data_IF_950836932023
#
_entry.id   IF_950836932023
#
_cell.length_a   1.000
_cell.length_b   1.000
_cell.length_c   1.000
_cell.angle_alpha   90.00
_cell.angle_beta   90.00
_cell.angle_gamma   90.00
#
_symmetry.space_group_name_H-M   'P 1'
#
loop_
_entity.id
_entity.type
_entity.pdbx_description
1 polymer ?
#
# COMPACT_ATOMS: atom_id res chain seq x y z
N UNK A 1 -29.58 17.84 13.64
CA UNK A 1 -28.91 16.97 12.88
C UNK A 1 -28.56 17.21 11.90
N UNK A 2 -27.01 17.47 12.05
CA UNK A 2 -26.10 18.42 11.09
C UNK A 2 -25.54 17.38 10.00
N UNK A 3 -26.34 17.95 9.00
CA UNK A 3 -26.05 17.29 7.28
C UNK A 3 -24.55 17.73 7.22
N UNK A 4 -23.96 16.28 7.93
CA UNK A 4 -22.74 15.67 6.69
C UNK A 4 -22.32 16.15 5.55
N UNK A 5 -21.94 17.48 5.82
CA UNK A 5 -20.96 18.58 4.92
C UNK A 5 -20.69 17.67 3.48
N UNK A 6 -20.98 18.42 2.38
CA UNK A 6 -20.39 17.79 0.70
C UNK A 6 -18.73 16.85 0.73
N UNK A 7 -17.47 18.02 1.71
CA UNK A 7 -16.12 18.11 2.05
C UNK A 7 -15.76 16.60 2.63
N UNK A 8 -16.82 16.32 3.38
CA UNK A 8 -16.68 14.63 4.08
C UNK A 8 -16.63 13.65 3.30
N UNK A 9 -17.66 14.01 2.67
CA UNK A 9 -17.68 13.04 1.64
C UNK A 9 -17.03 13.07 0.35
N UNK A 10 -16.60 13.53 0.10
CA UNK A 10 -15.43 13.83 -1.10
C UNK A 10 -14.03 12.99 -0.30
N UNK A 11 -13.60 13.83 0.89
CA UNK A 11 -12.45 13.37 2.00
C UNK A 11 -12.60 11.49 1.72
N UNK A 12 -13.74 11.18 2.39
CA UNK A 12 -13.86 9.94 2.47
C UNK A 12 -14.05 8.98 0.84
N UNK A 13 -14.58 9.45 -0.23
CA UNK A 13 -14.44 8.47 -1.91
C UNK A 13 -13.00 9.19 -1.70
N UNK A 14 -11.90 10.27 -1.80
CA UNK A 14 -10.68 9.84 -2.27
C UNK A 14 -10.02 9.02 -1.41
N UNK A 15 -10.30 8.47 -0.24
CA UNK A 15 -9.33 7.68 0.94
C UNK A 15 -9.79 6.15 0.71
N UNK A 16 -11.00 5.76 0.18
CA UNK A 16 -11.03 4.66 -0.57
C UNK A 16 -10.74 4.93 -1.78
N UNK A 17 -11.26 5.37 -2.94
CA UNK A 17 -9.97 5.22 -4.24
C UNK A 17 -8.30 4.98 -4.27
N UNK A 18 -8.02 6.09 -2.96
CA UNK A 18 -6.59 5.64 -2.94
C UNK A 18 -6.14 4.07 -2.56
N UNK A 19 -7.01 3.40 -1.17
CA UNK A 19 -7.06 2.17 -0.77
C UNK A 19 -7.26 0.96 -1.91
N UNK A 20 -8.28 1.32 -2.55
CA UNK A 20 -9.00 0.56 -3.81
C UNK A 20 -7.31 0.23 -4.87
N UNK A 21 -6.84 1.67 -5.12
CA UNK A 21 -5.44 1.89 -6.06
C UNK A 21 -4.21 1.08 -5.74
N UNK A 22 -4.14 1.12 -3.90
CA UNK A 22 -3.06 0.27 -3.33
C UNK A 22 -3.57 -1.23 -3.54
N UNK A 23 -4.61 -1.33 -3.12
CA UNK A 23 -5.03 -3.25 -3.14
C UNK A 23 -4.58 -3.50 -4.91
N UNK A 24 -5.20 -2.99 -5.60
CA UNK A 24 -5.12 -3.27 -7.06
C UNK A 24 -3.54 -3.35 -7.72
N UNK A 25 -2.29 -2.07 -6.94
CA UNK A 25 -1.15 -2.74 -7.49
C UNK A 25 -0.72 -3.60 -6.75
N UNK A 26 -0.68 -4.17 -5.44
CA UNK A 26 -0.89 -5.41 -4.74
C UNK A 26 -0.99 -6.70 -5.74
N UNK A 27 -2.47 -6.60 -6.04
CA UNK A 27 -2.91 -7.98 -6.92
C UNK A 27 -2.39 -7.84 -8.26
N UNK A 28 -1.60 -7.25 -9.05
CA UNK A 28 -1.39 -7.09 -10.30
C UNK A 28 0.27 -7.08 -9.85
N UNK A 29 0.88 -7.13 -9.01
CA UNK A 29 2.35 -6.99 -8.91
C UNK A 29 2.30 -8.83 -8.02
N UNK A 30 1.56 -9.28 -7.38
CA UNK A 30 1.17 -10.54 -7.05
C UNK A 30 1.38 -11.67 -8.33
N UNK A 31 0.23 -11.10 -9.20
CA UNK A 31 0.13 -11.85 -10.48
C UNK A 31 1.05 -11.76 -11.16
N UNK A 32 2.03 -10.77 -10.98
CA UNK A 32 3.18 -10.46 -12.05
C UNK A 32 4.75 -11.34 -11.58
N UNK A 33 4.44 -11.72 -10.19
CA UNK A 33 5.49 -12.02 -9.62
C UNK A 33 5.36 -13.41 -9.76
N UNK A 34 3.95 -14.21 -10.06
CA UNK A 34 3.72 -15.69 -10.41
C UNK A 34 4.12 -16.13 -11.57
N UNK A 35 3.85 -15.15 -12.60
CA UNK A 35 4.01 -15.28 -14.02
C UNK A 35 5.48 -15.53 -14.10
N UNK A 36 6.19 -14.97 -13.51
CA UNK A 36 7.86 -14.78 -12.96
C UNK A 36 8.40 -16.05 -13.14
N UNK A 37 7.94 -16.39 -12.09
CA UNK A 37 8.01 -17.89 -11.06
C UNK A 37 8.17 -19.25 -12.30
N UNK A 38 7.12 -18.77 -12.77
CA UNK A 38 6.25 -19.82 -13.85
C UNK A 38 7.06 -20.17 -14.89
N UNK A 39 7.30 -18.82 -15.37
CA UNK A 39 8.14 -18.94 -16.71
C UNK A 39 9.65 -19.34 -16.15
N UNK A 40 10.47 -19.64 -15.09
CA UNK A 40 11.65 -19.45 -14.79
C UNK A 40 12.09 -21.09 -14.65
N UNK A 41 10.59 -21.70 -13.78
CA UNK A 41 10.33 -22.81 -13.52
C UNK A 41 10.06 -23.65 -14.91
N UNK A 42 9.60 -23.48 -15.74
CA UNK A 42 9.26 -24.21 -16.73
C UNK A 42 10.02 -23.98 -17.83
N UNK A 43 11.14 -22.85 -17.77
CA UNK A 43 12.11 -22.89 -18.39
C UNK A 43 13.53 -23.62 -18.21
N UNK A 44 13.49 -24.07 -16.76
CA UNK A 44 14.16 -25.00 -16.60
C UNK A 44 14.14 -26.72 -16.48
N UNK A 45 12.48 -27.17 -16.12
CA UNK A 45 11.79 -28.37 -16.27
C UNK A 45 12.14 -28.80 -18.21
N UNK A 46 12.26 -27.48 -18.88
CA UNK A 46 12.19 -27.35 -20.27
C UNK A 46 13.84 -28.36 -20.79
N UNK A 47 14.84 -28.07 -19.85
CA UNK A 47 15.98 -27.97 -20.38
C UNK A 47 16.26 -26.42 -21.08
N UNK A 48 15.64 -25.61 -20.84
CA UNK A 48 15.95 -24.63 -21.89
C UNK A 48 16.99 -23.59 -21.58
N UNK A 49 17.65 -23.13 -22.47
CA UNK A 49 18.98 -22.14 -22.30
C UNK A 49 18.51 -20.67 -21.50
N UNK A 50 19.27 -20.72 -20.37
CA UNK A 50 19.08 -19.29 -19.63
C UNK A 50 18.51 -18.40 -20.70
N UNK A 51 19.11 -17.94 -21.55
CA UNK A 51 18.73 -16.61 -22.74
C UNK A 51 17.68 -16.87 -23.03
N UNK A 52 16.94 -18.49 -23.38
CA UNK A 52 15.63 -18.52 -23.52
C UNK A 52 14.36 -17.88 -22.89
N UNK A 53 14.03 -16.85 -23.75
CA UNK A 53 13.17 -15.77 -23.17
C UNK A 53 13.73 -14.40 -22.15
N UNK A 54 14.96 -14.67 -22.24
CA UNK A 54 15.13 -13.54 -21.02
C UNK A 54 14.67 -12.10 -21.21
N UNK A 55 14.81 -11.50 -22.55
CA UNK A 55 14.41 -10.06 -23.00
C UNK A 55 12.59 -10.42 -22.41
N UNK A 56 11.50 -10.72 -22.65
CA UNK A 56 10.25 -10.89 -21.46
C UNK A 56 10.35 -10.80 -20.21
N UNK A 57 11.53 -11.76 -19.64
CA UNK A 57 11.27 -11.72 -18.48
C UNK A 57 12.08 -10.50 -17.56
N UNK A 58 13.08 -10.21 -18.30
CA UNK A 58 13.77 -8.80 -17.85
C UNK A 58 12.31 -7.39 -17.98
N UNK A 59 11.49 -7.77 -18.85
CA UNK A 59 10.33 -6.40 -18.99
C UNK A 59 10.06 -7.02 -18.26
N UNK A 60 8.95 -8.29 -17.57
CA UNK A 60 8.48 -8.65 -16.47
C UNK A 60 9.14 -8.09 -15.00
N UNK A 61 10.32 -8.37 -15.27
CA UNK A 61 11.04 -8.02 -13.85
C UNK A 61 10.89 -6.16 -13.67
N UNK A 62 10.96 -5.84 -14.59
CA UNK A 62 11.19 -4.40 -14.64
C UNK A 62 9.86 -3.89 -14.52
N UNK A 63 9.06 -4.44 -15.11
CA UNK A 63 7.45 -3.56 -15.01
C UNK A 63 7.18 -4.61 -12.97
N UNK A 64 7.61 -5.22 -12.89
CA UNK A 64 7.08 -5.46 -11.01
C UNK A 64 7.97 -4.38 -10.00
N UNK A 65 9.34 -4.12 -10.79
CA UNK A 65 10.31 -2.98 -9.77
C UNK A 65 9.04 -1.49 -9.74
N UNK A 66 8.46 -1.48 -11.60
CA UNK A 66 7.77 -0.03 -11.37
C UNK A 66 6.27 -0.22 -10.62
N UNK A 67 5.72 -1.45 -10.75
CA UNK A 67 4.46 -1.45 -9.93
C UNK A 67 4.74 -1.15 -8.22
N UNK A 68 6.16 -1.67 -7.35
CA UNK A 68 6.80 -1.62 -6.02
C UNK A 68 7.07 -0.17 -5.93
N UNK A 69 7.38 0.07 -7.09
CA UNK A 69 7.76 2.20 -6.88
C UNK A 69 6.23 2.83 -6.96
N UNK A 70 5.37 2.17 -7.66
CA UNK A 70 4.00 3.16 -7.78
C UNK A 70 3.70 2.85 -6.47
N UNK A 71 3.47 2.04 -5.93
CA UNK A 71 2.87 1.17 -4.70
C UNK A 71 3.17 2.56 -3.67
N UNK A 72 4.54 2.57 -3.52
CA UNK A 72 4.99 3.40 -2.29
C UNK A 72 4.60 4.98 -2.59
N UNK A 73 4.99 5.66 -3.84
CA UNK A 73 4.33 6.48 -4.19
C UNK A 73 2.59 6.74 -3.28
N UNK A 74 1.84 5.56 -4.12
CA UNK A 74 0.40 5.85 -3.73
C UNK A 74 0.40 5.92 -1.98
N UNK A 75 0.93 5.01 -1.30
CA UNK A 75 0.98 4.79 0.95
C UNK A 75 1.44 6.49 0.86
N UNK A 76 2.63 6.88 0.31
CA UNK A 76 2.64 8.26 0.73
C UNK A 76 2.15 9.37 0.42
N UNK A 77 1.36 9.52 -0.83
CA UNK A 77 0.16 10.17 -1.55
C UNK A 77 -1.10 10.11 -0.07
N UNK A 78 -1.57 8.58 0.22
CA UNK A 78 -2.58 8.18 1.29
C UNK A 78 -2.30 9.19 2.58
N UNK A 79 -0.97 9.11 2.97
CA UNK A 79 -0.42 9.56 3.85
C UNK A 79 -0.07 11.11 4.03
N UNK A 80 0.07 11.97 2.75
CA UNK A 80 -0.30 13.38 2.74
C UNK A 80 -1.66 13.39 2.62
N UNK A 81 -2.95 12.92 2.43
CA UNK A 81 -4.13 13.46 2.14
C UNK A 81 -4.68 13.32 3.85
N UNK A 82 -4.70 12.04 4.40
CA UNK A 82 -4.76 11.76 5.90
C UNK A 82 -4.08 13.05 6.88
N UNK A 83 -3.01 13.50 6.73
CA UNK A 83 -2.84 14.78 7.49
C UNK A 83 -3.38 16.20 7.08
N UNK A 84 -3.57 16.01 5.64
CA UNK A 84 -4.17 17.31 5.15
C UNK A 84 -5.85 17.25 5.96
N UNK A 85 -6.47 16.21 5.31
CA UNK A 85 -7.81 16.02 6.15
C UNK A 85 -7.65 16.14 8.08
N UNK A 86 -7.21 15.75 8.12
CA UNK A 86 -7.08 15.93 10.14
C UNK A 86 -6.51 17.56 10.30
N UNK A 87 -6.01 18.00 9.93
CA UNK A 87 -5.64 19.64 9.75
C UNK A 87 -6.69 20.36 8.99
N UNK A 88 -7.49 19.85 8.41
CA UNK A 88 -9.22 20.07 8.00
C UNK A 88 -10.22 19.99 8.92
N UNK A 89 -10.09 19.02 10.04
CA UNK A 89 -10.96 18.51 10.39
C UNK A 89 -12.21 17.72 9.84
N UNK A 90 -12.00 17.23 8.28
CA UNK A 90 -12.61 16.61 7.44
C UNK A 90 -12.94 14.99 7.98
N UNK A 91 -13.80 14.44 8.22
CA UNK A 91 -13.95 13.18 8.37
C UNK A 91 -13.37 12.51 7.03
N UNK A 92 -12.73 11.46 6.74
CA UNK A 92 -12.29 10.51 5.49
C UNK A 92 -12.67 9.09 5.61
N UNK A 93 -13.13 8.93 6.56
CA UNK A 93 -13.57 7.25 6.99
C UNK A 93 -15.49 7.06 7.19
N UNK A 94 -15.72 8.31 6.30
CA UNK A 94 -17.11 7.38 5.71
C UNK A 94 -18.05 6.45 5.47
N UNK A 95 -17.13 6.35 4.52
CA UNK A 95 -17.05 5.18 2.88
C UNK A 95 -15.55 4.05 3.25
N UNK A 96 -14.87 4.27 4.01
CA UNK A 96 -14.48 3.20 4.09
C UNK A 96 -14.80 2.03 4.87
N UNK A 97 -14.90 0.35 4.85
CA UNK A 97 -15.38 -0.62 5.42
C UNK A 97 -14.58 -0.97 6.73
N UNK A 98 -15.18 -1.20 7.75
CA UNK A 98 -14.47 -1.35 9.21
C UNK A 98 -13.60 -1.94 9.18
N UNK A 99 -12.42 -1.97 8.67
CA UNK A 99 -11.05 -2.95 9.05
C UNK A 99 -10.64 -1.63 10.11
N UNK A 100 -10.48 -1.89 11.18
CA UNK A 100 -9.73 -1.71 13.09
C UNK A 100 -8.52 -1.84 12.49
N UNK A 101 -8.12 -0.51 11.97
CA UNK A 101 -6.05 -0.78 11.59
C UNK A 101 -5.86 -0.26 13.08
N UNK A 102 -4.69 -1.16 13.07
CA UNK A 102 -4.04 -0.66 14.68
C UNK A 102 -3.79 0.46 14.81
N UNK A 103 -4.42 1.42 16.04
CA UNK A 103 -4.63 2.15 16.13
C UNK A 103 -3.43 3.35 16.03
N UNK A 104 -3.39 4.51 15.15
CA UNK A 104 -2.11 5.45 14.81
C UNK A 104 -1.99 5.96 16.24
N UNK A 105 -0.74 5.28 16.69
CA UNK A 105 -0.50 5.45 18.25
C UNK A 105 -0.69 6.80 18.70
N UNK A 106 -1.65 6.65 19.05
CA UNK A 106 -1.21 7.73 20.69
C UNK A 106 0.01 7.57 20.91
N UNK A 107 0.75 7.99 20.60
CA UNK A 107 2.56 8.93 21.33
C UNK A 107 2.24 9.42 22.62
N UNK A 108 1.68 8.66 23.93
CA UNK A 108 1.25 8.85 24.75
C UNK A 108 2.79 9.14 25.43
N UNK A 109 3.04 10.87 25.80
CA UNK A 109 3.96 10.73 26.22
C UNK A 109 4.26 10.58 27.65
N UNK A 110 4.43 9.03 27.73
CA UNK A 110 5.05 8.91 29.28
C UNK A 110 6.12 8.96 29.15
N UNK A 111 6.49 10.29 30.20
CA UNK A 111 7.52 10.55 30.62
C UNK A 111 8.50 9.39 31.03
N UNK A 112 9.78 9.12 30.91
CA UNK A 112 10.24 7.70 31.08
C UNK A 112 10.36 7.94 33.11
N UNK A 113 8.97 7.24 33.60
CA UNK A 113 9.22 6.80 35.15
C UNK A 113 10.09 5.75 35.16
N UNK A 114 11.68 6.13 35.74
CA UNK A 114 12.98 5.28 35.65
C UNK A 114 12.29 3.55 36.19
N UNK A 115 12.82 2.08 35.90
CA UNK A 115 13.12 1.78 36.62
C UNK A 115 14.15 0.64 36.00
N UNK A 116 15.33 0.68 35.05
CA UNK A 116 16.37 0.08 34.17
C UNK A 116 17.79 0.45 34.64
N UNK A 117 17.22 1.33 36.34
CA UNK A 117 18.56 0.76 37.09
C UNK A 117 18.83 0.22 37.94
N UNK A 118 19.24 -1.27 38.07
CA UNK A 118 19.20 -2.36 38.63
C UNK A 118 18.94 -3.39 37.99
N UNK A 119 19.53 -4.09 36.58
CA UNK A 119 20.44 -5.38 36.65
C UNK A 119 21.49 -5.28 35.83
#
# INVERSE_FOLDING_TARGET
MNIVQKPDQYASAVALDLREAEHMIDAAGARLADMISHALSGRMSAGLAAGAGHRAFSAAAKALHTLTEARGELVEAHGHALRDARRMGLNHTLLIPGETKPEDGTRETTKPSGRLATV
#
